data_IF_624465809627
#
_entry.id   IF_624465809627
#
_cell.length_a   1.000
_cell.length_b   1.000
_cell.length_c   1.000
_cell.angle_alpha   90.00
_cell.angle_beta   90.00
_cell.angle_gamma   90.00
#
_symmetry.space_group_name_H-M   'P 1'
#
loop_
_entity.id
_entity.type
_entity.pdbx_description
1 polymer ?
#
# COMPACT_ATOMS: atom_id res chain seq x y z
N UNK A 1 2.88 11.67 -21.86
CA UNK A 1 2.50 11.57 -20.25
C UNK A 1 3.71 12.25 -19.70
N UNK A 2 3.15 12.99 -18.73
CA UNK A 2 4.39 13.84 -17.74
C UNK A 2 4.44 13.14 -16.56
N UNK A 3 5.25 12.79 -15.90
CA UNK A 3 5.50 12.17 -14.66
C UNK A 3 5.26 13.34 -13.36
N UNK A 4 4.11 11.98 -12.57
CA UNK A 4 3.72 12.72 -11.43
C UNK A 4 1.88 13.24 -11.98
N UNK A 5 1.75 12.98 -13.30
CA UNK A 5 0.42 13.42 -13.34
C UNK A 5 -0.34 11.99 -13.59
N UNK A 6 -1.29 11.65 -12.75
CA UNK A 6 -2.04 10.51 -12.78
C UNK A 6 -3.60 11.28 -13.38
N UNK A 7 -4.50 9.67 -13.30
CA UNK A 7 -5.35 10.03 -13.82
C UNK A 7 -6.55 11.05 -13.15
N UNK A 8 -6.82 11.16 -12.48
CA UNK A 8 -7.33 12.45 -11.61
C UNK A 8 -6.89 14.02 -12.10
N UNK A 9 -5.30 13.81 -12.18
CA UNK A 9 -5.12 15.44 -12.65
C UNK A 9 -5.43 15.61 -13.69
N UNK A 10 -4.70 14.27 -14.82
CA UNK A 10 -5.11 14.59 -16.02
C UNK A 10 -6.96 15.03 -16.87
N UNK A 11 -7.89 14.77 -15.82
CA UNK A 11 -8.79 14.93 -15.99
C UNK A 11 -8.99 16.29 -15.50
N UNK A 12 -9.06 16.93 -14.15
CA UNK A 12 -9.05 18.28 -13.91
C UNK A 12 -7.76 19.41 -15.09
N UNK A 13 -6.83 18.83 -15.81
CA UNK A 13 -6.20 20.06 -16.12
C UNK A 13 -7.07 19.78 -17.80
N UNK A 14 -7.84 18.70 -17.92
CA UNK A 14 -8.74 18.75 -19.53
C UNK A 14 -9.66 19.77 -19.23
N UNK A 15 -10.99 19.57 -18.48
CA UNK A 15 -11.39 20.30 -17.62
C UNK A 15 -11.21 21.89 -17.51
N UNK A 16 -9.78 22.08 -17.13
CA UNK A 16 -9.59 23.47 -17.33
C UNK A 16 -8.51 23.91 -18.74
N UNK A 17 -9.28 23.04 -20.11
CA UNK A 17 -8.22 23.23 -21.22
C UNK A 17 -6.66 23.49 -21.21
N UNK A 18 -6.46 22.37 -20.18
CA UNK A 18 -4.59 21.90 -20.67
C UNK A 18 -4.33 20.76 -20.81
N UNK A 19 -4.00 20.06 -22.29
CA UNK A 19 -4.43 18.73 -23.01
C UNK A 19 -2.81 18.13 -22.88
N UNK A 20 -1.54 19.33 -22.76
CA UNK A 20 -0.40 18.87 -23.08
C UNK A 20 0.49 18.82 -21.81
N UNK A 21 1.60 18.74 -22.21
CA UNK A 21 2.50 19.31 -20.99
C UNK A 21 3.30 20.70 -21.29
N UNK A 22 3.32 21.07 -22.81
CA UNK A 22 3.53 22.24 -22.91
C UNK A 22 2.76 23.71 -22.46
N UNK A 23 1.17 23.37 -22.58
CA UNK A 23 0.26 24.03 -22.05
C UNK A 23 0.31 24.22 -20.41
N UNK A 24 0.85 23.06 -19.39
CA UNK A 24 0.90 23.03 -18.32
C UNK A 24 2.12 24.06 -18.28
N UNK A 25 3.01 23.80 -18.84
CA UNK A 25 4.54 23.96 -18.78
C UNK A 25 3.64 26.04 -18.19
N UNK A 26 3.38 26.56 -19.47
CA UNK A 26 2.63 27.80 -19.50
C UNK A 26 2.12 28.36 -18.63
N UNK A 27 1.24 27.54 -18.09
CA UNK A 27 0.02 28.17 -17.11
C UNK A 27 0.78 29.05 -15.84
N UNK A 28 0.67 29.86 -15.17
CA UNK A 28 0.82 30.82 -14.69
C UNK A 28 0.84 30.23 -12.98
N UNK A 29 2.04 30.27 -12.32
CA UNK A 29 2.57 29.75 -10.99
C UNK A 29 0.97 30.03 -9.98
N UNK A 30 0.28 31.45 -10.05
CA UNK A 30 -0.74 31.82 -8.91
C UNK A 30 -2.13 30.48 -9.34
N UNK A 31 -2.49 30.75 -10.93
CA UNK A 31 -3.45 29.57 -11.43
C UNK A 31 -2.91 28.13 -10.20
N UNK A 32 -1.50 27.47 -10.70
CA UNK A 32 -1.26 26.44 -10.43
C UNK A 32 -1.27 26.25 -8.25
N UNK A 33 -1.12 26.95 -8.04
CA UNK A 33 -1.29 27.01 -6.81
C UNK A 33 -2.64 27.38 -6.36
N UNK A 34 -3.19 27.89 -6.58
CA UNK A 34 -4.41 28.23 -5.92
C UNK A 34 -5.92 27.05 -6.59
N UNK A 35 -5.21 26.25 -8.04
CA UNK A 35 -6.13 25.53 -8.51
C UNK A 35 -5.55 23.84 -8.34
N UNK A 36 -4.69 23.89 -7.73
CA UNK A 36 -4.17 22.20 -7.50
C UNK A 36 -3.16 22.34 -6.51
N UNK A 37 -2.48 21.50 -6.05
CA UNK A 37 -2.15 20.65 -4.90
C UNK A 37 -0.37 21.69 -5.12
N UNK A 38 0.70 21.19 -4.11
CA UNK A 38 1.91 21.34 -4.14
C UNK A 38 2.77 20.70 -5.31
N UNK A 39 2.12 19.47 -5.48
CA UNK A 39 2.82 18.57 -6.39
C UNK A 39 2.67 19.13 -7.30
N UNK A 40 1.64 19.73 -7.95
CA UNK A 40 1.51 19.79 -9.38
C UNK A 40 2.14 21.12 -9.69
N UNK A 41 2.28 22.71 -8.59
CA UNK A 41 3.55 23.41 -8.65
C UNK A 41 4.76 22.76 -8.78
N UNK A 42 5.31 22.25 -8.15
CA UNK A 42 6.48 21.51 -8.71
C UNK A 42 6.43 20.75 -10.14
N UNK A 43 5.45 19.89 -10.62
CA UNK A 43 5.58 19.59 -11.53
C UNK A 43 5.79 20.34 -12.78
N UNK A 44 4.96 21.34 -12.65
CA UNK A 44 5.24 22.60 -13.61
C UNK A 44 6.35 23.32 -13.92
N UNK A 45 6.79 23.79 -12.33
CA UNK A 45 8.64 24.20 -12.47
C UNK A 45 9.69 22.81 -13.54
N UNK A 46 9.35 21.79 -12.51
CA UNK A 46 10.26 20.22 -13.60
C UNK A 46 9.98 20.83 -15.53
N UNK A 47 8.92 20.51 -15.53
CA UNK A 47 8.67 20.92 -17.14
C UNK A 47 9.22 22.57 -17.09
N UNK A 48 9.98 23.40 -16.87
CA UNK A 48 10.72 24.63 -17.00
C UNK A 48 11.84 24.17 -17.13
N UNK A 49 12.81 23.80 -16.37
CA UNK A 49 13.78 23.27 -15.97
C UNK A 49 14.49 23.50 -14.40
N UNK A 50 13.18 23.94 -13.95
CA UNK A 50 13.82 24.43 -11.87
C UNK A 50 13.65 23.10 -11.50
N UNK A 51 14.58 22.52 -10.98
CA UNK A 51 14.72 21.15 -10.03
C UNK A 51 13.80 21.35 -9.04
N UNK A 52 12.82 20.40 -8.48
CA UNK A 52 12.17 21.04 -7.60
C UNK A 52 11.75 19.30 -6.64
N UNK A 53 12.40 18.27 -7.48
CA UNK A 53 12.66 17.11 -6.45
C UNK A 53 13.46 16.48 -6.70
N UNK A 54 14.29 17.01 -5.45
CA UNK A 54 15.87 16.07 -5.50
C UNK A 54 16.13 14.68 -6.04
N UNK A 55 16.96 14.27 -6.07
CA UNK A 55 17.41 12.76 -6.59
C UNK A 55 17.59 12.43 -5.23
N UNK A 56 16.54 10.93 -4.99
CA UNK A 56 16.81 10.57 -3.84
C UNK A 56 18.22 9.46 -3.87
N UNK A 57 19.25 9.87 -3.71
CA UNK A 57 20.74 8.84 -3.45
C UNK A 57 20.56 8.08 -2.38
N UNK A 58 19.95 8.16 -1.41
CA UNK A 58 19.80 7.14 0.05
C UNK A 58 18.30 6.75 -0.33
N UNK A 59 18.61 4.84 -0.14
CA UNK A 59 17.32 4.91 0.39
C UNK A 59 16.55 5.22 1.42
N UNK A 60 15.50 5.46 1.53
CA UNK A 60 14.93 5.48 3.07
C UNK A 60 14.29 4.17 3.32
N UNK A 61 15.44 3.80 5.00
CA UNK A 61 15.19 2.52 5.67
C UNK A 61 13.31 2.59 5.56
N UNK A 62 13.24 0.97 5.19
CA UNK A 62 11.44 0.99 5.03
C UNK A 62 10.84 0.72 6.15
N UNK A 63 9.75 1.19 6.17
CA UNK A 63 8.85 2.02 7.47
C UNK A 63 7.58 0.87 8.03
N UNK A 64 7.53 0.21 6.83
CA UNK A 64 6.41 -1.11 6.67
C UNK A 64 6.27 -2.38 5.24
N UNK A 65 6.38 -3.01 5.57
CA UNK A 65 6.42 -4.13 4.96
C UNK A 65 5.28 -5.29 4.53
N UNK A 66 4.47 -4.78 3.45
CA UNK A 66 3.18 -5.06 2.72
C UNK A 66 3.39 -6.48 1.68
N UNK A 67 2.66 -7.44 1.95
CA UNK A 67 2.57 -8.33 0.94
C UNK A 67 1.03 -9.12 0.71
N UNK A 68 0.23 -8.53 -0.34
CA UNK A 68 -0.94 -8.67 -0.62
C UNK A 68 -1.09 -9.32 -1.73
N UNK A 69 -2.17 -10.08 -2.32
CA UNK A 69 -2.59 -10.24 -3.48
C UNK A 69 -4.07 -10.28 -3.75
N UNK A 70 -4.52 -10.25 -4.77
CA UNK A 70 -6.02 -11.07 -5.38
C UNK A 70 -5.95 -11.99 -5.93
N UNK A 71 -6.88 -13.09 -5.18
CA UNK A 71 -7.10 -14.24 -5.92
C UNK A 71 -7.91 -14.54 -7.45
N UNK A 72 -7.49 -15.19 -7.85
CA UNK A 72 -7.87 -15.19 -9.32
C UNK A 72 -8.77 -15.96 -9.11
N UNK A 73 -9.42 -16.96 -8.58
CA UNK A 73 -10.77 -17.63 -8.11
C UNK A 73 -11.14 -17.40 -7.04
N UNK A 74 -12.40 -16.83 -6.30
CA UNK A 74 -12.88 -16.29 -4.98
C UNK A 74 -12.51 -17.69 -4.08
N UNK A 75 -11.87 -17.29 -3.01
CA UNK A 75 -11.92 -18.20 -1.60
C UNK A 75 -12.69 -17.75 -1.02
N UNK A 76 -13.97 -18.84 -0.52
CA UNK A 76 -15.08 -19.07 0.51
C UNK A 76 -13.95 -19.84 1.84
N UNK A 77 -13.29 -20.80 1.60
CA UNK A 77 -12.91 -21.30 2.72
C UNK A 77 -11.82 -20.78 3.74
N UNK A 78 -12.16 -20.92 4.64
CA UNK A 78 -11.11 -20.56 5.87
C UNK A 78 -9.75 -20.74 5.54
N UNK A 79 -9.69 -22.58 5.60
CA UNK A 79 -8.64 -23.09 5.28
C UNK A 79 -7.51 -22.37 4.55
N UNK A 80 -8.48 -22.09 2.96
CA UNK A 80 -7.52 -21.45 1.97
C UNK A 80 -6.91 -20.11 2.11
N UNK A 81 -7.70 -19.23 2.87
CA UNK A 81 -7.30 -18.14 3.71
C UNK A 81 -6.15 -18.51 4.68
N UNK A 82 -5.62 -19.11 5.47
CA UNK A 82 -4.90 -19.46 6.30
C UNK A 82 -3.92 -19.82 5.61
N UNK A 83 -4.16 -20.56 4.38
CA UNK A 83 -2.45 -20.93 3.78
C UNK A 83 -2.43 -19.84 2.70
N UNK A 84 -2.76 -19.14 2.49
CA UNK A 84 -2.65 -17.82 1.72
C UNK A 84 -1.66 -16.56 2.92
N UNK A 85 -2.58 -16.32 4.00
CA UNK A 85 -1.86 -14.96 4.37
C UNK A 85 -0.69 -16.06 5.45
N UNK A 86 -0.44 -17.39 5.90
CA UNK A 86 0.35 -17.85 6.14
C UNK A 86 2.02 -17.50 4.94
N UNK A 87 1.51 -17.97 3.65
CA UNK A 87 2.63 -18.07 2.88
C UNK A 87 3.06 -16.37 3.04
N UNK A 88 2.11 -15.62 2.81
CA UNK A 88 2.02 -13.95 2.83
C UNK A 88 3.06 -13.36 4.24
N UNK A 89 2.98 -14.19 5.29
CA UNK A 89 3.80 -14.01 6.27
C UNK A 89 5.63 -14.43 6.46
N UNK A 90 5.47 -15.81 5.55
CA UNK A 90 6.63 -16.26 5.33
C UNK A 90 7.91 -15.25 4.41
N UNK A 91 7.11 -14.69 3.64
CA UNK A 91 7.63 -13.57 2.22
C UNK A 91 7.81 -12.60 3.31
N UNK A 92 7.02 -12.08 4.10
CA UNK A 92 7.39 -10.80 4.91
C UNK A 92 8.47 -10.59 5.78
N UNK A 93 8.73 -12.04 6.38
CA UNK A 93 9.19 -12.18 7.67
C UNK A 93 10.91 -12.41 6.68
N UNK A 94 10.93 -12.95 5.18
CA UNK A 94 12.17 -13.30 4.71
C UNK A 94 12.66 -11.68 4.45
N UNK A 95 11.75 -11.11 3.91
CA UNK A 95 12.18 -9.51 3.55
C UNK A 95 12.66 -8.97 4.79
N UNK A 96 11.74 -8.54 5.39
CA UNK A 96 12.41 -7.62 7.14
C UNK A 96 13.84 -8.71 7.47
N UNK A 97 13.81 -9.42 7.40
CA UNK A 97 15.03 -9.99 8.20
C UNK A 97 16.35 -10.29 7.29
N UNK A 98 15.76 -9.72 5.57
CA UNK A 98 17.39 -9.75 5.02
C UNK A 98 17.41 -8.21 4.93
N UNK A 99 16.81 -7.12 5.28
CA UNK A 99 17.33 -6.28 5.36
C UNK A 99 17.61 -5.67 7.39
N UNK A 100 17.63 -6.79 8.14
CA UNK A 100 18.16 -6.55 9.33
C UNK A 100 17.35 -5.58 10.10
N UNK A 101 15.40 -5.80 9.48
CA UNK A 101 14.48 -5.53 10.60
C UNK A 101 13.89 -6.34 11.24
N UNK A 102 13.06 -6.08 12.16
CA UNK A 102 12.22 -6.62 12.93
C UNK A 102 10.85 -5.66 13.04
N UNK A 103 9.57 -6.31 13.00
CA UNK A 103 8.14 -5.38 13.04
C UNK A 103 8.01 -5.62 14.84
N UNK A 104 7.05 -4.45 14.97
CA UNK A 104 6.37 -3.99 16.17
C UNK A 104 4.49 -4.82 16.18
N UNK A 105 3.81 -4.36 15.05
CA UNK A 105 2.87 -5.27 14.60
C UNK A 105 2.84 -5.86 13.39
N UNK A 106 1.49 -6.52 13.31
CA UNK A 106 0.89 -7.04 12.03
C UNK A 106 -0.22 -6.89 11.72
N UNK A 107 -0.91 -6.51 10.46
CA UNK A 107 -2.00 -5.96 10.13
C UNK A 107 -2.50 -7.25 9.43
N UNK A 108 -3.74 -8.05 9.50
CA UNK A 108 -3.84 -8.77 8.35
C UNK A 108 -5.17 -8.14 7.94
N UNK A 109 -5.85 -8.02 6.71
CA UNK A 109 -6.69 -7.66 6.03
C UNK A 109 -7.39 -8.92 5.04
N UNK A 110 -8.55 -8.74 4.82
CA UNK A 110 -9.59 -9.34 3.84
C UNK A 110 -10.59 -8.47 3.04
N UNK A 111 -10.71 -8.86 1.49
CA UNK A 111 -11.55 -8.58 1.30
C UNK A 111 -12.77 -9.12 0.22
N UNK A 112 -13.93 -8.69 -0.10
CA UNK A 112 -14.67 -8.94 -1.16
C UNK A 112 -14.60 -8.17 -2.61
N UNK A 113 -14.77 -8.78 -3.52
CA UNK A 113 -15.10 -7.58 -4.78
C UNK A 113 -16.17 -6.61 -4.16
N UNK A 114 -15.53 -5.56 -4.55
CA UNK A 114 -16.55 -4.23 -4.55
C UNK A 114 -17.38 -4.15 -6.09
N UNK A 115 -17.28 -4.86 -7.22
CA UNK A 115 -18.04 -4.96 -8.45
C UNK A 115 -18.85 -6.51 -8.50
N UNK A 116 -19.44 -6.69 -7.62
CA UNK A 116 -20.04 -8.28 -7.23
C UNK A 116 -21.80 -7.67 -7.48
N UNK A 117 -22.12 -8.63 -8.82
CA UNK A 117 -23.15 -7.85 -9.25
C UNK A 117 -24.54 -8.66 -8.21
N UNK A 118 -23.91 -9.88 -7.30
CA UNK A 118 -24.99 -9.96 -6.38
C UNK A 118 -24.13 -10.15 -5.21
N UNK A 119 -24.12 -9.94 -4.10
CA UNK A 119 -23.57 -9.68 -2.87
C UNK A 119 -23.26 -8.57 -2.29
N UNK A 120 -22.65 -8.67 -0.55
CA UNK A 120 -23.01 -6.98 0.34
C UNK A 120 -21.00 -7.07 0.19
N UNK A 121 -20.60 -5.86 -0.49
CA UNK A 121 -19.27 -5.78 0.23
C UNK A 121 -19.05 -6.04 1.45
N UNK A 122 -18.05 -6.42 2.00
CA UNK A 122 -17.33 -6.71 2.93
C UNK A 122 -15.73 -6.36 2.81
N UNK A 123 -15.02 -5.90 3.99
CA UNK A 123 -13.76 -5.61 3.65
C UNK A 123 -13.44 -5.12 5.48
N UNK A 124 -12.35 -5.88 5.73
CA UNK A 124 -12.61 -5.68 7.11
C UNK A 124 -10.43 -6.39 7.23
N UNK A 125 -10.13 -5.59 8.61
CA UNK A 125 -8.12 -5.45 8.93
C UNK A 125 -8.61 -5.65 10.35
N UNK A 126 -7.65 -6.21 11.25
CA UNK A 126 -7.07 -6.53 12.33
C UNK A 126 -5.63 -6.36 12.40
N UNK A 127 -5.24 -5.32 13.24
CA UNK A 127 -3.63 -5.09 14.00
C UNK A 127 -3.68 -5.76 14.97
N UNK A 128 -2.90 -6.70 15.45
CA UNK A 128 -1.71 -7.38 16.80
C UNK A 128 -0.40 -7.06 16.85
N UNK A 129 -0.36 -6.35 18.09
CA UNK A 129 0.78 -6.22 18.47
C UNK A 129 1.70 -7.20 19.09
N UNK A 130 2.86 -7.36 19.01
CA UNK A 130 3.58 -8.46 18.83
C UNK A 130 4.04 -7.62 20.74
N UNK A 131 4.08 -9.15 21.44
CA UNK A 131 4.89 -9.01 22.87
C UNK A 131 6.25 -8.37 23.03
N UNK A 132 6.78 -8.52 21.81
CA UNK A 132 8.59 -8.00 21.57
C UNK A 132 8.73 -8.29 20.04
N UNK A 133 8.94 -6.68 19.56
CA UNK A 133 9.39 -6.82 17.97
C UNK A 133 10.26 -7.80 17.39
N UNK A 134 9.89 -8.32 16.34
CA UNK A 134 10.20 -10.07 15.81
C UNK A 134 10.42 -9.71 14.67
N UNK A 135 11.26 -10.46 13.64
CA UNK A 135 11.55 -11.08 12.27
C UNK A 135 11.36 -12.66 12.22
N UNK A 136 10.61 -13.33 13.39
CA UNK A 136 10.76 -14.85 13.72
C UNK A 136 9.16 -14.90 12.58
N UNK A 137 9.61 -16.01 11.78
CA UNK A 137 8.23 -16.47 10.77
C UNK A 137 7.39 -17.19 12.38
N UNK A 138 7.41 -17.72 12.49
CA UNK A 138 6.37 -18.92 13.26
C UNK A 138 5.45 -17.86 13.92
N UNK A 139 6.37 -16.96 14.43
CA UNK A 139 5.45 -15.52 16.05
C UNK A 139 4.50 -14.89 14.50
N UNK A 140 5.27 -13.97 13.58
CA UNK A 140 3.84 -13.72 12.48
C UNK A 140 3.40 -14.40 12.52
N UNK A 141 3.69 -16.11 11.62
CA UNK A 141 2.28 -16.65 11.17
C UNK A 141 1.15 -16.91 12.14
N UNK A 142 1.66 -17.34 13.63
CA UNK A 142 0.73 -17.22 14.44
C UNK A 142 -0.32 -16.40 14.64
N UNK A 143 0.40 -15.26 15.22
CA UNK A 143 -0.28 -13.70 15.56
C UNK A 143 -1.49 -13.70 13.73
N UNK A 144 -0.85 -13.78 12.73
CA UNK A 144 -1.49 -13.29 11.75
C UNK A 144 -2.90 -14.28 11.39
N UNK A 145 -2.83 -15.55 12.18
CA UNK A 145 -3.78 -16.38 12.13
C UNK A 145 -5.04 -16.05 13.11
N UNK A 146 -4.60 -15.55 14.34
CA UNK A 146 -5.34 -15.11 15.21
C UNK A 146 -6.36 -13.75 14.43
N UNK A 147 -5.26 -12.89 13.77
CA UNK A 147 -5.92 -11.92 13.48
C UNK A 147 -7.03 -12.09 12.27
N UNK A 148 -6.68 -13.27 11.55
CA UNK A 148 -7.37 -13.48 10.17
C UNK A 148 -8.90 -14.19 11.04
N UNK A 149 -8.73 -15.22 11.98
CA UNK A 149 -10.20 -15.86 13.03
C UNK A 149 -10.83 -14.82 13.15
N UNK A 150 -10.71 -13.28 13.87
CA UNK A 150 -11.37 -12.69 14.16
C UNK A 150 -12.11 -11.80 12.67
N UNK A 151 -11.71 -11.58 12.18
CA UNK A 151 -12.02 -10.73 10.53
C UNK A 151 -12.79 -11.77 9.51
N UNK A 152 -12.45 -12.66 9.64
CA UNK A 152 -13.24 -14.08 8.95
C UNK A 152 -14.55 -14.42 9.05
N UNK A 153 -15.40 -14.15 7.91
CA UNK A 153 -17.04 -14.11 8.27
C UNK A 153 -17.07 -15.44 6.77
N UNK A 154 -17.75 -16.17 7.15
CA UNK A 154 -18.01 -18.17 6.78
C UNK A 154 -19.39 -17.34 5.65
N UNK A 155 -19.19 -18.17 4.61
CA UNK A 155 -20.52 -17.36 3.25
C UNK A 155 -19.86 -16.04 2.06
N UNK A 156 -18.55 -15.42 3.01
CA UNK A 156 -18.44 -14.40 1.92
C UNK A 156 -17.32 -14.58 1.08
N UNK A 157 -17.60 -14.33 -0.41
CA UNK A 157 -16.42 -14.94 -1.52
C UNK A 157 -15.14 -14.12 -1.29
N UNK A 158 -14.16 -14.25 -0.84
CA UNK A 158 -12.80 -13.49 -0.60
C UNK A 158 -12.45 -13.12 -1.93
N UNK A 159 -12.00 -11.71 -2.20
CA UNK A 159 -11.18 -11.40 -3.62
C UNK A 159 -9.61 -11.24 -3.48
N UNK A 160 -9.16 -10.53 -2.03
CA UNK A 160 -8.03 -10.56 -1.60
C UNK A 160 -7.63 -10.65 -0.29
N UNK A 161 -6.76 -10.96 0.08
CA UNK A 161 -6.03 -10.89 1.15
C UNK A 161 -4.60 -10.50 1.62
N UNK A 162 -3.76 -9.74 2.46
CA UNK A 162 -2.65 -9.54 2.74
C UNK A 162 -2.56 -8.74 4.39
N UNK A 163 -1.01 -9.10 4.72
CA UNK A 163 -0.52 -8.47 5.71
C UNK A 163 -0.14 -7.41 5.37
N UNK A 164 0.31 -6.49 6.56
CA UNK A 164 1.39 -5.50 6.83
C UNK A 164 1.92 -5.83 8.45
N UNK A 165 3.22 -5.49 7.77
CA UNK A 165 4.22 -5.70 8.98
C UNK A 165 4.63 -3.95 9.00
N UNK A 166 4.35 -3.47 10.09
CA UNK A 166 4.77 -1.87 10.99
C UNK A 166 5.55 -2.19 11.78
N UNK A 167 6.18 -0.86 12.51
CA UNK A 167 6.59 -0.08 13.05
C UNK A 167 8.33 -0.70 13.15
N UNK A 168 8.80 -0.95 12.14
CA UNK A 168 9.82 -1.80 11.47
C UNK A 168 10.91 -0.77 11.95
N UNK A 169 11.84 -1.33 12.86
CA UNK A 169 13.55 -1.03 13.53
C UNK A 169 14.55 -1.87 13.25
N UNK A 170 15.70 -1.31 13.18
CA UNK A 170 16.75 -2.37 12.86
C UNK A 170 17.18 -3.81 14.49
N UNK A 171 17.15 -4.60 13.83
CA UNK A 171 17.24 -6.17 14.71
C UNK A 171 18.64 -5.44 15.43
N UNK A 172 19.66 -4.84 14.94
CA UNK A 172 21.16 -4.39 15.77
C UNK A 172 20.19 -3.44 16.69
N UNK A 173 20.62 -3.55 18.15
CA UNK A 173 19.69 -2.97 18.85
C UNK A 173 20.49 -1.22 18.83
N UNK A 174 20.27 -0.01 18.41
CA UNK A 174 20.81 0.79 18.17
C UNK A 174 20.44 1.99 19.73
#
# INVERSE_FOLDING_TARGET
DVWGVGKQMTKFYQQNGIYNAKQLKNMSNTWIKKSSNVLSSRTALELRGIPCIPLETKTSKRKSCVVSRSFGTRVEKFQELQEAVASYCLNASEKIRSESLIAKSITVSVRTSPFQNRGVYYSNAKTIDFPIATNNSIEIVKTALVALNEIFINGYRYQKAGITLTGLTSSDGS
#
